data_IF_953744040090
#
_entry.id   IF_953744040090
#
_cell.length_a   1.000
_cell.length_b   1.000
_cell.length_c   1.000
_cell.angle_alpha   90.00
_cell.angle_beta   90.00
_cell.angle_gamma   90.00
#
_symmetry.space_group_name_H-M   'P 1'
#
loop_
_entity.id
_entity.type
_entity.pdbx_description
1 polymer ?
#
# COMPACT_ATOMS: atom_id res chain seq x y z
N UNK A 1 6.93 42.27 -17.67
CA UNK A 1 6.74 41.76 -16.21
C UNK A 1 5.42 40.40 -16.23
N UNK A 2 5.14 39.29 -15.74
CA UNK A 2 4.44 38.92 -15.34
C UNK A 2 5.31 37.32 -14.85
N UNK A 3 4.91 37.00 -13.93
CA UNK A 3 5.73 35.69 -13.52
C UNK A 3 4.48 34.65 -13.85
N UNK A 4 5.16 33.55 -14.46
CA UNK A 4 4.07 32.19 -14.44
C UNK A 4 4.01 31.74 -13.39
N UNK A 5 2.49 32.08 -12.81
CA UNK A 5 2.01 30.95 -11.60
C UNK A 5 2.04 30.20 -11.96
N UNK A 6 3.15 29.59 -10.53
CA UNK A 6 3.52 28.10 -10.11
C UNK A 6 2.43 27.51 -10.14
N UNK A 7 1.44 26.58 -10.89
CA UNK A 7 0.75 25.94 -10.73
C UNK A 7 1.36 24.50 -9.60
N UNK A 8 1.51 24.91 -8.41
CA UNK A 8 1.61 23.52 -7.27
C UNK A 8 0.51 22.57 -7.81
N UNK A 9 1.54 21.90 -8.69
CA UNK A 9 1.04 20.65 -9.07
C UNK A 9 1.15 20.10 -7.65
N UNK A 10 0.21 19.25 -6.95
CA UNK A 10 -0.18 18.39 -5.75
C UNK A 10 0.09 17.37 -6.42
N UNK A 11 0.90 16.82 -6.63
CA UNK A 11 1.26 15.96 -7.05
C UNK A 11 0.90 14.91 -6.15
N UNK A 12 0.01 14.11 -6.25
CA UNK A 12 -0.54 13.25 -5.17
C UNK A 12 -0.12 11.59 -5.43
N UNK A 13 1.05 11.52 -4.09
CA UNK A 13 1.71 10.54 -3.98
C UNK A 13 1.03 9.23 -3.50
N UNK A 14 0.31 8.56 -4.32
CA UNK A 14 -0.52 7.66 -4.46
C UNK A 14 0.11 6.54 -3.51
N UNK A 15 1.66 5.76 -3.13
CA UNK A 15 2.45 4.87 -3.14
C UNK A 15 2.84 4.35 -4.03
N UNK A 16 3.43 2.90 -3.21
CA UNK A 16 3.31 2.32 -2.14
C UNK A 16 3.62 2.67 -0.93
N UNK A 17 2.69 3.23 -0.04
CA UNK A 17 3.21 3.23 1.75
C UNK A 17 3.27 1.76 2.03
N UNK A 18 4.25 1.81 2.58
CA UNK A 18 4.81 0.27 3.51
C UNK A 18 4.69 0.06 4.87
N UNK A 19 4.27 -0.48 4.87
CA UNK A 19 4.06 -1.08 6.62
C UNK A 19 4.65 -2.22 7.29
N UNK A 20 5.88 -2.33 7.81
CA UNK A 20 6.34 -3.42 8.24
C UNK A 20 5.96 -4.29 9.42
N UNK A 21 5.83 -5.91 9.54
CA UNK A 21 5.95 -6.19 10.53
C UNK A 21 6.59 -7.34 11.24
N UNK A 22 6.38 -7.52 12.94
CA UNK A 22 7.43 -8.37 13.15
C UNK A 22 6.87 -9.58 12.79
N UNK A 23 7.73 -10.70 13.27
CA UNK A 23 7.16 -12.00 13.44
C UNK A 23 6.14 -12.50 14.14
N UNK A 24 4.98 -13.45 13.07
CA UNK A 24 4.04 -13.40 13.63
C UNK A 24 2.61 -12.52 14.19
N UNK A 25 3.39 -11.04 13.71
CA UNK A 25 2.33 -10.13 14.01
C UNK A 25 1.49 -9.59 13.55
N UNK A 26 0.33 -9.84 13.50
CA UNK A 26 -0.55 -9.10 13.16
C UNK A 26 -1.92 -7.79 13.30
N UNK A 27 -0.84 -6.79 14.11
CA UNK A 27 -1.96 -5.94 14.68
C UNK A 27 -0.98 -4.65 14.24
N UNK A 28 -1.79 -2.91 14.19
CA UNK A 28 -1.17 -2.36 13.78
C UNK A 28 -0.70 -1.08 15.10
N UNK A 29 1.00 -1.19 15.26
CA UNK A 29 1.37 -0.37 16.27
C UNK A 29 1.61 0.81 16.22
N UNK A 30 2.20 1.93 17.03
CA UNK A 30 1.97 3.05 16.50
C UNK A 30 2.84 3.77 15.79
N UNK A 31 4.07 2.87 15.14
CA UNK A 31 4.75 3.52 13.82
C UNK A 31 3.52 3.26 12.81
N UNK A 32 2.92 2.01 12.61
CA UNK A 32 1.85 1.80 11.33
C UNK A 32 1.38 2.96 11.37
N UNK A 33 0.73 3.42 12.76
CA UNK A 33 -0.63 4.62 12.68
C UNK A 33 -0.43 5.55 11.84
N UNK A 34 1.10 5.99 12.33
CA UNK A 34 1.65 7.49 12.08
C UNK A 34 1.55 7.50 10.33
N UNK A 35 2.07 6.50 9.69
CA UNK A 35 2.13 6.18 8.53
C UNK A 35 0.39 5.98 7.76
N UNK A 36 -0.17 5.17 8.21
CA UNK A 36 -2.11 5.40 7.68
C UNK A 36 -2.53 6.63 8.12
N UNK A 37 -2.63 7.13 8.98
CA UNK A 37 -3.20 8.78 9.71
C UNK A 37 -2.28 9.57 8.12
N UNK A 38 -1.32 9.69 7.66
CA UNK A 38 -0.65 10.04 6.78
C UNK A 38 -1.03 9.41 5.23
N UNK A 39 -1.47 8.21 5.01
CA UNK A 39 -2.56 7.50 3.86
C UNK A 39 -3.56 8.36 3.83
N UNK A 40 -4.33 8.23 5.09
CA UNK A 40 -6.17 8.80 5.16
C UNK A 40 -6.15 10.28 4.77
N UNK A 41 -5.15 10.93 4.91
CA UNK A 41 -5.17 12.67 5.10
C UNK A 41 -4.66 12.87 3.53
N UNK A 42 -3.97 12.16 3.10
CA UNK A 42 -3.48 12.37 1.33
C UNK A 42 -4.75 11.82 0.91
N UNK A 43 -5.08 10.95 0.79
CA UNK A 43 -6.24 10.22 0.45
C UNK A 43 -7.73 11.19 0.26
N UNK A 44 -7.76 11.84 1.59
CA UNK A 44 -8.55 12.97 1.62
C UNK A 44 -8.78 14.12 0.84
N UNK A 45 -7.40 14.59 1.22
CA UNK A 45 -6.64 16.02 0.35
C UNK A 45 -6.54 16.04 -1.27
N UNK A 46 -6.27 14.53 -1.80
CA UNK A 46 -6.16 13.95 -3.43
C UNK A 46 -7.73 13.60 -3.89
N UNK A 47 -8.60 13.58 -3.34
CA UNK A 47 -9.67 12.44 -3.68
C UNK A 47 -8.72 10.88 -4.12
N UNK A 48 -9.34 9.81 -3.41
CA UNK A 48 -9.40 8.82 -3.74
C UNK A 48 -10.44 7.73 -4.38
N UNK A 49 -10.42 6.95 -5.66
CA UNK A 49 -11.52 6.14 -5.97
C UNK A 49 -11.48 4.56 -5.74
N UNK A 50 -9.94 4.22 -5.95
CA UNK A 50 -9.64 2.80 -5.47
C UNK A 50 -8.32 2.49 -4.41
N UNK A 51 -8.59 2.64 -3.31
CA UNK A 51 -7.17 1.83 -2.10
C UNK A 51 -7.10 0.18 -2.74
N UNK A 52 -6.12 0.28 -2.95
CA UNK A 52 -4.89 -1.38 -2.56
C UNK A 52 -4.48 -1.71 -1.66
N UNK A 53 -4.58 -2.74 -1.00
CA UNK A 53 -3.90 -3.24 -0.05
C UNK A 53 -3.37 -4.36 -0.10
N UNK A 54 -1.84 -4.73 -0.22
CA UNK A 54 -1.53 -5.83 -0.84
C UNK A 54 -0.57 -6.19 0.59
N UNK A 55 -1.05 -7.50 1.39
CA UNK A 55 -0.43 -8.28 2.72
C UNK A 55 0.70 -9.20 1.94
N UNK A 56 1.54 -9.26 2.66
CA UNK A 56 3.02 -10.50 1.90
C UNK A 56 3.51 -10.85 3.48
N UNK A 57 3.77 -12.15 3.36
CA UNK A 57 4.34 -12.67 5.10
C UNK A 57 6.43 -13.59 4.10
N UNK A 58 7.26 -13.60 5.16
CA UNK A 58 8.18 -14.17 4.91
C UNK A 58 7.90 -15.34 4.46
N UNK A 59 9.26 -16.69 3.79
CA UNK A 59 8.76 -17.56 3.75
C UNK A 59 9.15 -18.74 4.67
N UNK A 60 8.87 -18.08 5.89
CA UNK A 60 8.90 -18.65 7.13
C UNK A 60 7.68 -18.80 8.08
N UNK A 61 7.04 -17.92 7.48
CA UNK A 61 5.50 -17.72 8.00
C UNK A 61 4.53 -18.42 7.27
N UNK A 62 3.42 -19.10 8.51
CA UNK A 62 2.43 -18.69 7.13
C UNK A 62 1.41 -17.89 6.63
N UNK A 63 1.64 -18.11 5.06
CA UNK A 63 0.77 -17.34 3.99
C UNK A 63 -0.39 -16.61 4.40
N UNK A 64 -0.82 -16.88 5.09
CA UNK A 64 -2.21 -16.28 5.69
C UNK A 64 -2.02 -15.10 7.01
N UNK A 65 -1.02 -15.08 7.46
CA UNK A 65 -0.34 -13.59 7.72
C UNK A 65 -0.40 -12.19 6.85
N UNK A 66 0.10 -12.26 5.80
CA UNK A 66 -0.06 -11.42 5.07
C UNK A 66 -1.53 -11.02 5.01
N UNK A 67 -2.63 -11.94 4.54
CA UNK A 67 -4.18 -11.62 4.74
C UNK A 67 -4.36 -10.83 6.05
N UNK A 68 -4.35 -11.26 6.83
CA UNK A 68 -4.47 -10.82 8.42
C UNK A 68 -3.96 -9.40 8.39
N UNK A 69 -2.38 -8.82 8.57
CA UNK A 69 -2.04 -7.60 7.96
C UNK A 69 -2.71 -7.13 6.96
N UNK A 70 -3.12 -6.87 6.40
CA UNK A 70 -3.95 -6.35 5.00
C UNK A 70 -5.12 -6.40 5.57
N UNK A 71 -5.74 -7.32 6.45
CA UNK A 71 -7.27 -7.04 7.01
C UNK A 71 -7.24 -5.68 8.62
N UNK A 72 -6.39 -5.73 9.28
CA UNK A 72 -6.18 -5.15 9.97
C UNK A 72 -5.79 -3.48 9.50
N UNK A 73 -5.07 -3.41 8.62
CA UNK A 73 -4.65 -2.33 7.83
C UNK A 73 -5.73 -1.68 7.26
N UNK A 74 -6.85 -2.49 6.23
CA UNK A 74 -8.40 -2.02 5.84
C UNK A 74 -8.83 -1.64 7.00
N UNK A 75 -9.73 -2.25 8.20
CA UNK A 75 -10.25 -1.79 9.34
C UNK A 75 -9.65 -0.39 10.06
N UNK A 76 -8.37 -0.26 9.92
CA UNK A 76 -7.82 0.88 10.20
C UNK A 76 -7.97 2.37 9.40
N UNK A 77 -7.71 2.01 7.98
CA UNK A 77 -8.41 3.03 7.09
C UNK A 77 -9.90 3.33 6.95
N UNK A 78 -10.40 2.43 6.90
CA UNK A 78 -12.03 2.55 7.17
C UNK A 78 -12.62 3.33 8.26
N UNK A 79 -12.05 2.98 9.61
CA UNK A 79 -12.27 3.72 10.78
C UNK A 79 -11.81 5.02 10.70
N UNK A 80 -10.79 5.67 9.74
CA UNK A 80 -10.47 6.87 9.06
C UNK A 80 -10.62 7.56 8.19
N UNK A 81 -12.11 6.94 7.39
CA UNK A 81 -13.22 7.64 6.37
C UNK A 81 -12.30 7.05 4.69
N UNK A 82 -11.83 6.32 4.95
CA UNK A 82 -11.97 5.34 3.39
C UNK A 82 -12.79 4.23 3.52
N UNK A 83 -14.04 4.56 2.79
CA UNK A 83 -15.22 3.50 2.60
C UNK A 83 -14.18 2.43 2.49
N UNK A 84 -14.99 1.19 2.59
CA UNK A 84 -14.75 -0.52 2.61
C UNK A 84 -15.05 -0.99 1.62
N UNK A 85 -15.73 -0.06 0.69
CA UNK A 85 -16.03 -0.62 -0.87
C UNK A 85 -15.13 -0.02 -1.55
N UNK A 86 -14.29 1.06 -1.45
CA UNK A 86 -13.35 1.23 -2.15
C UNK A 86 -12.31 0.93 -1.78
N UNK A 87 -11.87 0.12 -1.07
CA UNK A 87 -10.63 -1.02 -0.27
C UNK A 87 -10.83 -2.37 -0.94
N UNK A 88 -9.54 -2.36 -1.73
CA UNK A 88 -9.38 -4.26 -2.58
C UNK A 88 -8.01 -4.50 -1.44
N UNK A 89 -8.32 -5.78 -0.80
CA UNK A 89 -7.13 -6.39 -0.33
C UNK A 89 -6.65 -7.46 -2.12
N UNK A 90 -5.36 -7.46 -1.48
CA UNK A 90 -4.45 -8.43 -2.30
C UNK A 90 -3.70 -9.46 -1.52
N UNK A 91 -4.21 -10.76 -1.09
CA UNK A 91 -3.12 -11.77 -0.48
C UNK A 91 -2.23 -12.17 -1.13
N UNK A 92 -1.19 -11.75 -0.92
CA UNK A 92 -0.09 -12.33 -1.39
C UNK A 92 0.73 -13.58 -0.79
N UNK A 93 0.90 -13.62 0.21
CA UNK A 93 1.60 -14.52 1.58
C UNK A 93 3.16 -14.22 0.72
N UNK A 94 4.27 -15.22 0.51
CA UNK A 94 5.07 -15.10 0.09
C UNK A 94 6.06 -15.14 -1.31
N UNK A 95 4.42 -14.93 -2.39
CA UNK A 95 4.42 -15.13 -3.62
C UNK A 95 5.25 -13.53 -4.53
N UNK A 96 5.19 -12.86 -3.50
CA UNK A 96 5.70 -11.75 -3.83
C UNK A 96 6.43 -11.02 -3.29
N UNK A 97 7.95 -11.56 -3.19
CA UNK A 97 9.02 -11.08 -2.17
C UNK A 97 9.71 -9.98 -2.44
N UNK A 98 10.08 -8.96 -1.73
CA UNK A 98 10.99 -7.53 -1.83
C UNK A 98 12.43 -8.29 -1.35
N UNK A 99 12.59 -9.21 -0.43
CA UNK A 99 14.02 -9.77 -1.16
C UNK A 99 13.92 -10.64 -1.24
N UNK A 100 14.46 -11.21 -2.52
CA UNK A 100 14.85 -13.09 -2.64
C UNK A 100 15.40 -13.63 -1.59
N UNK A 101 14.46 -14.56 -1.50
CA UNK A 101 15.03 -15.80 -0.13
C UNK A 101 14.90 -16.92 -1.05
N UNK A 102 15.29 -17.93 -0.15
CA UNK A 102 14.73 -19.25 -0.19
C UNK A 102 13.80 -19.85 0.64
N UNK A 103 13.41 -20.82 0.72
CA UNK A 103 12.43 -21.90 1.69
C UNK A 103 12.71 -21.49 2.85
N UNK A 104 11.93 -21.11 3.55
CA UNK A 104 11.73 -21.20 5.30
C UNK A 104 12.97 -20.25 5.79
N UNK A 105 13.20 -19.06 5.29
CA UNK A 105 13.68 -18.09 5.49
C UNK A 105 13.19 -16.58 6.08
N UNK A 106 13.74 -16.11 7.12
CA UNK A 106 13.18 -14.94 7.80
C UNK A 106 13.58 -14.17 7.04
N UNK A 107 12.63 -13.12 6.94
CA UNK A 107 12.85 -12.01 6.00
C UNK A 107 12.12 -10.67 6.85
N UNK A 108 12.57 -9.43 7.38
CA UNK A 108 11.99 -8.23 7.84
C UNK A 108 11.08 -7.70 6.84
N UNK A 109 11.76 -7.87 5.50
CA UNK A 109 11.53 -6.86 4.47
C UNK A 109 10.18 -7.53 3.54
N UNK A 110 10.46 -8.85 3.93
CA UNK A 110 9.19 -9.64 3.12
C UNK A 110 7.95 -9.90 4.23
N UNK A 111 8.27 -9.60 5.28
CA UNK A 111 6.99 -9.38 6.41
C UNK A 111 5.91 -7.87 6.31
N UNK A 112 5.38 -7.36 5.32
CA UNK A 112 4.97 -6.31 5.03
C UNK A 112 3.30 -6.23 4.39
N UNK A 113 2.93 -4.84 4.61
CA UNK A 113 1.67 -4.49 3.97
C UNK A 113 1.82 -3.01 2.88
N UNK A 114 1.45 -3.21 1.86
CA UNK A 114 1.97 -1.74 0.94
C UNK A 114 0.28 -1.50 0.31
N UNK A 115 0.28 -0.28 0.48
CA UNK A 115 -0.77 0.49 0.33
C UNK A 115 -0.72 1.54 -0.43
N UNK A 116 -1.66 1.08 -1.68
CA UNK A 116 -1.78 2.56 -2.83
C UNK A 116 -3.09 2.91 -2.71
N UNK A 117 -3.47 3.86 -3.59
CA UNK A 117 -4.54 4.33 -3.19
C UNK A 117 -4.44 5.37 -5.16
N UNK A 118 -5.73 5.20 -5.88
CA UNK A 118 -5.96 5.82 -7.88
C UNK A 118 -6.84 6.59 -7.10
N UNK A 119 -6.46 7.95 -7.74
CA UNK A 119 -7.85 8.94 -7.37
C UNK A 119 -8.98 9.06 -8.40
N UNK A 120 -9.78 9.31 -8.40
CA UNK A 120 -10.98 9.29 -9.04
C UNK A 120 -10.37 10.40 -10.22
N UNK A 121 -9.91 11.57 -10.10
CA UNK A 121 -9.81 12.09 -11.23
C UNK A 121 -8.35 12.26 -11.71
N UNK A 122 -7.30 11.45 -11.32
CA UNK A 122 -6.06 11.20 -12.01
C UNK A 122 -6.86 10.60 -13.59
N UNK A 123 -6.14 11.32 -14.00
CA UNK A 123 -5.87 10.66 -15.89
C UNK A 123 -5.18 9.22 -15.64
N UNK A 124 -6.39 7.72 -15.90
CA UNK A 124 -5.54 6.77 -16.08
C UNK A 124 -4.10 6.71 -16.77
N UNK A 125 -3.01 5.91 -15.81
CA UNK A 125 -1.66 6.26 -16.03
C UNK A 125 -1.73 5.31 -17.74
N UNK A 126 -1.82 5.70 -18.87
CA UNK A 126 -1.54 5.45 -19.90
C UNK A 126 -1.20 3.82 -20.07
N UNK A 127 -1.72 2.60 -20.11
CA UNK A 127 -0.71 1.59 -20.37
C UNK A 127 0.52 1.19 -20.68
N UNK A 128 1.66 1.59 -19.78
CA UNK A 128 2.93 1.28 -20.19
C UNK A 128 3.10 0.16 -21.38
N UNK A 129 3.10 0.95 -22.52
CA UNK A 129 3.06 0.09 -23.73
C UNK A 129 4.53 -0.89 -23.22
N UNK A 130 4.32 -2.72 -23.01
CA UNK A 130 5.19 -3.44 -22.87
C UNK A 130 6.10 -3.14 -24.74
N UNK A 131 7.55 -2.64 -24.48
CA UNK A 131 8.34 -2.79 -25.55
C UNK A 131 8.32 -4.26 -25.53
N UNK A 132 8.18 -4.89 -26.81
CA UNK A 132 8.82 -6.27 -26.80
C UNK A 132 9.87 -6.19 -27.04
N UNK A 133 10.54 -6.95 -25.58
CA UNK A 133 12.24 -7.61 -25.19
C UNK A 133 12.87 -7.79 -26.34
N UNK A 134 13.77 -7.57 -26.91
CA UNK A 134 14.83 -8.11 -28.15
C UNK A 134 14.58 -9.93 -27.96
#
# INVERSE_FOLDING_TARGET
>A
MGLPSQANSFECITGPFIIFFDSDIAYVDEEARNILDRVSRLAATCGYGRTVIEGHADTRENPELGRKRAKVVRAYLAGHGIPEVDIDIKARGASRQRIATGANVAERQNRRVEISFHPIFAPLPAKARAKPQP
#
